data_IF_157838182971
#
_entry.id   IF_157838182971
#
_cell.length_a   1.000
_cell.length_b   1.000
_cell.length_c   1.000
_cell.angle_alpha   90.00
_cell.angle_beta   90.00
_cell.angle_gamma   90.00
#
_symmetry.space_group_name_H-M   'P 1'
#
loop_
_entity.id
_entity.type
_entity.pdbx_description
1 polymer ?
#
# COMPACT_ATOMS: atom_id res chain seq x y z
N UNK A 1 41.26 -38.24 -27.73
CA UNK A 1 40.43 -37.88 -27.45
C UNK A 1 39.67 -37.61 -25.89
N UNK A 2 40.21 -36.28 -24.90
CA UNK A 2 39.36 -36.17 -24.21
C UNK A 2 38.15 -35.45 -24.24
N UNK A 3 37.14 -36.61 -23.64
CA UNK A 3 35.97 -35.30 -23.06
C UNK A 3 35.77 -34.41 -22.25
N UNK A 4 35.64 -33.53 -22.19
CA UNK A 4 35.21 -32.17 -21.56
C UNK A 4 34.07 -32.04 -20.76
N UNK A 5 34.06 -32.97 -19.35
CA UNK A 5 32.53 -32.55 -18.62
C UNK A 5 32.47 -31.51 -17.98
N UNK A 6 31.59 -30.30 -18.51
CA UNK A 6 31.22 -29.56 -18.11
C UNK A 6 30.78 -28.97 -16.69
N UNK A 7 31.85 -27.51 -16.11
CA UNK A 7 31.09 -27.27 -14.80
C UNK A 7 29.59 -26.65 -15.02
N UNK A 8 28.89 -27.23 -13.90
CA UNK A 8 27.73 -26.48 -14.15
C UNK A 8 27.56 -25.34 -12.88
N UNK A 9 27.56 -23.90 -13.54
CA UNK A 9 27.78 -22.79 -13.05
C UNK A 9 26.15 -22.94 -12.35
N UNK A 10 26.29 -23.06 -10.53
CA UNK A 10 24.91 -22.48 -9.65
C UNK A 10 25.01 -21.11 -10.48
N UNK A 11 24.08 -20.74 -10.98
CA UNK A 11 23.72 -19.45 -10.83
C UNK A 11 23.38 -18.76 -9.06
N UNK A 12 24.40 -18.35 -8.77
CA UNK A 12 23.88 -17.33 -7.59
C UNK A 12 22.72 -16.65 -7.86
N UNK A 13 21.77 -16.56 -7.28
CA UNK A 13 20.73 -15.41 -7.13
C UNK A 13 20.97 -13.87 -6.99
N UNK A 14 20.97 -12.99 -7.74
CA UNK A 14 21.34 -12.03 -7.62
C UNK A 14 20.76 -11.07 -5.98
N UNK A 15 21.41 -9.93 -5.85
CA UNK A 15 21.14 -9.87 -4.49
C UNK A 15 19.98 -9.08 -4.52
N UNK A 16 18.92 -9.49 -3.67
CA UNK A 16 16.92 -8.95 -4.15
C UNK A 16 17.19 -7.35 -3.76
N UNK A 17 16.91 -6.63 -4.72
CA UNK A 17 16.31 -5.66 -4.88
C UNK A 17 16.02 -5.49 -3.32
N UNK A 18 16.14 -4.11 -3.01
CA UNK A 18 15.30 -4.25 -1.34
C UNK A 18 14.29 -4.27 -1.36
N UNK A 19 13.39 -4.74 -0.22
CA UNK A 19 12.01 -4.84 -0.65
C UNK A 19 11.54 -3.06 -0.82
N UNK A 20 10.83 -3.03 -2.49
CA UNK A 20 10.10 -2.12 -3.04
C UNK A 20 9.55 -0.96 -1.85
N UNK A 21 10.16 -0.11 -1.44
CA UNK A 21 9.89 1.13 -0.18
C UNK A 21 8.38 1.13 -0.10
N UNK A 22 7.38 0.86 0.65
CA UNK A 22 5.98 1.01 0.76
C UNK A 22 6.01 2.48 -0.07
N UNK A 23 4.91 2.56 -0.87
CA UNK A 23 4.80 3.79 -1.62
C UNK A 23 3.96 5.27 -0.40
N UNK A 24 4.46 5.96 -0.25
CA UNK A 24 4.07 7.42 0.67
C UNK A 24 3.31 8.18 -0.19
N UNK A 25 2.15 8.62 0.03
CA UNK A 25 1.34 9.32 -0.93
C UNK A 25 1.09 10.79 0.28
N UNK A 26 0.36 11.95 -0.28
CA UNK A 26 0.77 13.22 0.34
C UNK A 26 -0.56 13.28 1.13
N UNK A 27 -0.53 13.39 2.30
CA UNK A 27 -1.92 13.82 3.07
C UNK A 27 -1.56 14.91 4.19
N UNK A 28 -3.05 15.69 4.44
CA UNK A 28 -3.28 15.93 5.83
C UNK A 28 -3.75 15.72 6.62
N UNK A 29 -3.06 16.19 8.05
CA UNK A 29 -3.18 15.70 8.92
C UNK A 29 -4.59 16.75 9.76
N UNK A 30 -5.61 16.24 9.69
CA UNK A 30 -7.02 16.44 10.75
C UNK A 30 -6.71 16.92 12.06
N UNK A 31 -6.43 15.64 12.74
CA UNK A 31 -6.59 15.10 14.20
C UNK A 31 -5.73 13.86 13.92
N UNK A 32 -5.15 14.15 16.12
CA UNK A 32 -4.25 12.57 16.20
C UNK A 32 -5.24 12.19 17.42
N UNK A 33 -6.25 11.38 17.87
CA UNK A 33 -6.86 11.10 19.17
C UNK A 33 -7.22 9.80 19.18
N UNK A 34 -7.15 9.07 20.59
CA UNK A 34 -7.42 7.65 20.80
C UNK A 34 -7.17 6.85 20.06
N UNK A 35 -6.18 6.39 19.52
CA UNK A 35 -5.46 5.59 18.70
C UNK A 35 -5.33 5.78 17.55
N UNK A 36 -6.73 7.03 16.65
CA UNK A 36 -6.85 7.00 15.64
C UNK A 36 -6.54 8.17 15.05
N UNK A 37 -5.39 8.09 13.49
CA UNK A 37 -5.41 9.17 12.74
C UNK A 37 -6.88 9.69 11.78
N UNK A 38 -7.15 11.08 11.88
CA UNK A 38 -7.92 11.58 10.86
C UNK A 38 -6.93 12.26 9.75
N UNK A 39 -7.24 11.67 8.58
CA UNK A 39 -6.60 13.07 7.53
C UNK A 39 -7.28 13.18 6.27
N UNK A 40 -6.96 14.33 5.69
CA UNK A 40 -7.47 14.61 4.45
C UNK A 40 -6.68 14.10 3.30
N UNK A 41 -7.14 13.95 2.02
CA UNK A 41 -6.32 13.79 0.75
C UNK A 41 -6.18 14.44 -0.16
N UNK A 42 -4.67 15.25 -0.67
CA UNK A 42 -4.66 16.80 -1.08
C UNK A 42 -5.83 16.35 -2.43
N UNK A 43 -6.45 17.69 -3.02
CA UNK A 43 -7.17 18.09 -4.07
C UNK A 43 -8.22 16.64 -4.15
N UNK A 44 -9.03 16.66 -3.17
CA UNK A 44 -10.20 15.75 -3.33
C UNK A 44 -10.93 16.03 -1.61
N UNK A 45 -12.00 15.35 -1.66
CA UNK A 45 -12.93 15.59 -0.44
C UNK A 45 -12.84 14.72 0.49
N UNK A 46 -11.39 13.63 0.17
CA UNK A 46 -11.72 12.59 1.20
C UNK A 46 -11.05 12.90 2.65
N UNK A 47 -11.78 12.32 3.47
CA UNK A 47 -11.62 12.56 5.17
C UNK A 47 -11.49 11.40 5.95
N UNK A 48 -10.35 10.57 6.05
CA UNK A 48 -10.30 9.28 6.21
C UNK A 48 -9.73 9.16 7.17
N UNK A 49 -9.99 8.20 8.09
CA UNK A 49 -9.95 7.20 9.54
C UNK A 49 -8.65 5.85 9.48
N UNK A 50 -7.48 6.52 10.31
CA UNK A 50 -6.92 4.83 10.24
C UNK A 50 -6.17 4.54 11.58
N UNK A 51 -5.81 3.38 12.11
CA UNK A 51 -4.91 3.37 13.23
C UNK A 51 -3.79 4.69 12.85
N UNK A 52 -3.11 4.76 14.43
CA UNK A 52 -1.72 5.08 14.40
C UNK A 52 -0.60 3.92 14.28
N UNK A 53 -0.27 4.26 12.68
CA UNK A 53 1.18 3.27 13.06
C UNK A 53 2.61 3.39 13.34
N UNK A 54 2.50 4.48 14.90
CA UNK A 54 3.28 4.84 15.57
C UNK A 54 4.40 6.31 15.29
N UNK A 55 4.10 6.42 13.99
CA UNK A 55 5.27 7.29 12.92
C UNK A 55 4.76 8.83 13.38
N UNK A 56 3.53 9.23 14.25
CA UNK A 56 3.78 10.62 14.35
C UNK A 56 3.79 10.58 15.84
N UNK A 57 4.71 11.73 15.71
CA UNK A 57 5.55 12.49 16.63
C UNK A 57 4.61 12.92 17.63
N UNK A 58 4.87 13.25 19.20
CA UNK A 58 3.98 14.24 19.55
C UNK A 58 3.43 15.84 18.98
N UNK A 59 4.19 15.79 18.47
CA UNK A 59 4.33 17.38 17.95
C UNK A 59 3.22 17.51 16.72
N UNK A 60 2.85 16.28 16.71
CA UNK A 60 1.94 16.52 15.03
C UNK A 60 0.72 17.18 15.24
N UNK A 61 0.53 18.37 14.40
CA UNK A 61 -0.68 19.18 14.33
C UNK A 61 -1.41 19.14 13.23
N UNK A 62 -2.72 19.68 13.75
CA UNK A 62 -3.92 19.78 12.44
C UNK A 62 -3.63 20.66 11.67
N UNK A 63 -3.68 20.13 10.50
CA UNK A 63 -3.29 20.82 8.77
C UNK A 63 -1.30 20.68 8.47
N UNK A 64 -0.74 19.87 9.23
CA UNK A 64 0.28 19.49 9.07
C UNK A 64 0.14 18.52 7.84
N UNK A 65 1.45 18.69 7.04
CA UNK A 65 1.63 18.16 5.78
C UNK A 65 2.34 16.22 6.29
N UNK A 66 1.75 15.32 5.45
CA UNK A 66 2.32 14.56 5.88
C UNK A 66 2.64 13.26 4.31
N UNK A 67 3.46 12.75 4.80
CA UNK A 67 3.80 11.75 3.13
C UNK A 67 3.88 10.41 4.61
N UNK A 68 2.68 9.60 3.59
CA UNK A 68 2.27 8.16 4.35
C UNK A 68 1.53 7.41 3.45
N UNK A 69 1.69 5.89 3.98
CA UNK A 69 1.58 4.79 3.48
C UNK A 69 0.55 4.27 4.32
N UNK A 70 -1.12 3.87 4.00
CA UNK A 70 -2.11 3.41 4.60
C UNK A 70 -1.57 1.31 4.46
N UNK A 71 -1.49 1.25 5.29
CA UNK A 71 -0.81 -0.47 5.63
C UNK A 71 -2.54 -1.63 6.45
N UNK A 72 -3.08 -2.35 5.02
CA UNK A 72 -4.29 -3.08 5.30
C UNK A 72 -4.41 -4.51 4.68
N UNK A 73 -4.92 -5.18 5.31
CA UNK A 73 -5.19 -6.92 4.76
C UNK A 73 -6.00 -6.94 3.72
N UNK A 74 -6.37 -7.01 2.34
CA UNK A 74 -6.76 -6.93 1.61
C UNK A 74 -8.05 -8.96 1.43
N UNK A 75 -9.08 -8.59 1.74
CA UNK A 75 -9.64 -9.85 1.83
C UNK A 75 -9.64 -10.54 0.90
N UNK A 76 -9.52 -10.22 -0.65
CA UNK A 76 -9.44 -10.68 -1.97
C UNK A 76 -9.43 -9.23 -2.74
N UNK A 77 -8.49 -9.65 -3.94
CA UNK A 77 -8.49 -8.50 -4.85
C UNK A 77 -8.67 -9.68 -6.14
N UNK A 78 -9.52 -8.32 -7.15
CA UNK A 78 -10.02 -8.87 -8.26
C UNK A 78 -9.32 -7.88 -8.90
N UNK A 79 -9.01 -8.12 -10.44
CA UNK A 79 -8.52 -7.11 -11.52
C UNK A 79 -9.65 -6.86 -12.32
N UNK A 80 -9.74 -5.69 -12.45
CA UNK A 80 -10.85 -4.95 -13.37
C UNK A 80 -10.37 -4.34 -14.61
N UNK A 81 -11.04 -3.94 -15.76
CA UNK A 81 -10.84 -3.53 -16.72
C UNK A 81 -10.93 -2.18 -17.18
N UNK A 82 -11.89 -1.67 -16.27
CA UNK A 82 -11.69 -0.15 -15.97
C UNK A 82 -12.60 0.24 -15.12
N UNK A 83 -12.70 1.60 -15.22
CA UNK A 83 -13.40 2.52 -13.92
C UNK A 83 -12.14 3.13 -13.50
N UNK A 84 -12.18 4.08 -12.50
CA UNK A 84 -11.81 5.09 -11.88
C UNK A 84 -11.02 4.92 -10.54
N UNK A 85 -10.06 5.29 -10.13
CA UNK A 85 -9.68 5.23 -8.89
C UNK A 85 -10.11 5.96 -7.68
N UNK A 86 -10.39 5.05 -6.38
CA UNK A 86 -11.44 5.45 -5.43
C UNK A 86 -11.07 4.76 -4.23
N UNK A 87 -11.23 5.22 -3.16
CA UNK A 87 -11.60 4.93 -1.80
C UNK A 87 -12.66 4.85 -0.98
N UNK A 88 -13.61 4.09 -0.58
CA UNK A 88 -15.05 3.75 0.08
C UNK A 88 -14.78 3.69 1.57
N UNK A 89 -15.41 4.61 2.16
CA UNK A 89 -16.64 5.45 1.90
C UNK A 89 -15.45 7.09 1.70
N UNK A 90 -16.00 7.82 1.54
CA UNK A 90 -15.15 9.10 1.53
C UNK A 90 -15.16 9.67 2.63
N UNK A 91 -16.19 9.49 3.71
CA UNK A 91 -15.56 9.93 4.92
C UNK A 91 -15.43 8.74 6.16
N UNK A 92 -14.49 8.16 6.66
CA UNK A 92 -14.39 7.63 7.73
C UNK A 92 -12.90 6.13 7.36
N UNK A 93 -13.28 5.07 7.71
CA UNK A 93 -12.35 4.17 7.74
C UNK A 93 -12.93 3.38 6.43
N UNK A 94 -11.38 3.15 5.34
CA UNK A 94 -11.47 2.58 4.45
C UNK A 94 -12.20 1.04 4.31
N UNK A 95 -12.94 0.58 3.10
CA UNK A 95 -13.16 -0.55 2.83
C UNK A 95 -13.15 -0.69 1.59
N UNK A 96 -13.53 -0.07 0.78
CA UNK A 96 -13.68 -0.64 -0.56
C UNK A 96 -12.77 0.25 -1.23
N UNK A 97 -11.82 -0.54 -2.20
CA UNK A 97 -10.66 0.22 -2.94
C UNK A 97 -10.41 -0.36 -3.93
N UNK A 98 -10.60 0.76 -4.81
CA UNK A 98 -9.92 0.37 -6.61
C UNK A 98 -8.90 1.27 -6.88
N UNK A 99 -8.06 0.79 -6.99
CA UNK A 99 -6.40 1.06 -7.57
C UNK A 99 -5.80 0.61 -8.11
N UNK A 100 -4.16 1.47 -8.77
CA UNK A 100 -3.70 1.19 -10.09
C UNK A 100 -2.97 0.31 -9.10
N UNK A 101 -2.40 -1.01 -9.48
CA UNK A 101 -0.79 -1.59 -8.67
C UNK A 101 0.55 -0.73 -9.34
N UNK A 102 1.07 -0.41 -8.35
CA UNK A 102 2.50 0.75 -8.64
C UNK A 102 3.01 -0.79 -8.35
N UNK A 103 3.53 -1.65 -7.79
CA UNK A 103 4.46 -2.66 -7.08
C UNK A 103 3.75 -3.84 -6.35
N UNK A 104 4.75 -4.67 -5.86
CA UNK A 104 4.90 -5.56 -5.42
C UNK A 104 6.00 -6.00 -4.66
N UNK A 105 5.75 -6.51 -3.41
CA UNK A 105 6.24 -6.79 -2.49
C UNK A 105 5.98 -8.39 -2.02
N UNK A 106 7.05 -9.52 -3.00
CA UNK A 106 6.65 -10.86 -2.76
C UNK A 106 7.06 -11.74 -1.35
N UNK A 107 7.61 -10.89 -0.79
CA UNK A 107 8.20 -11.63 0.81
C UNK A 107 6.77 -11.49 1.39
N UNK A 108 6.84 -10.08 1.40
CA UNK A 108 5.20 -10.40 2.28
C UNK A 108 4.43 -10.61 1.74
N UNK A 109 3.72 -10.87 0.71
CA UNK A 109 3.08 -11.21 -0.11
C UNK A 109 1.77 -9.65 -0.18
N UNK A 110 2.64 -8.15 -0.13
CA UNK A 110 1.95 -7.02 -0.21
C UNK A 110 1.90 -6.59 -1.46
N UNK A 111 0.77 -5.93 -1.86
CA UNK A 111 0.57 -5.03 -3.00
C UNK A 111 0.65 -3.70 -2.68
N UNK A 112 1.47 -2.81 -3.74
CA UNK A 112 1.47 -1.15 -3.91
C UNK A 112 0.57 -0.64 -4.66
N UNK A 113 -0.03 0.31 -3.83
CA UNK A 113 -1.20 0.48 -4.57
C UNK A 113 -1.78 2.03 -4.56
N UNK A 114 -2.02 2.46 -5.62
CA UNK A 114 -2.54 3.94 -5.82
C UNK A 114 -3.86 4.31 -6.17
N UNK A 115 -4.76 4.83 -5.06
CA UNK A 115 -5.93 4.54 -5.40
C UNK A 115 -6.20 6.38 -5.36
N UNK A 116 -6.02 6.81 -6.64
CA UNK A 116 -6.05 8.34 -6.70
C UNK A 116 -5.55 9.29 -5.74
N UNK A 117 -4.13 8.44 -5.35
CA UNK A 117 -3.39 9.77 -4.54
C UNK A 117 -3.27 9.23 -2.90
N UNK A 118 -4.26 8.74 -2.92
CA UNK A 118 -3.82 7.47 -1.38
C UNK A 118 -2.96 6.07 -1.94
N UNK A 119 -2.00 6.28 -1.23
CA UNK A 119 -1.04 5.00 -0.89
C UNK A 119 -1.51 3.80 -0.19
N UNK A 120 -1.15 2.99 -1.06
CA UNK A 120 -1.44 1.52 0.17
C UNK A 120 -0.87 0.24 -0.13
N UNK A 121 -0.48 -0.29 1.09
CA UNK A 121 0.50 -1.66 1.16
C UNK A 121 -0.76 -2.44 2.33
N UNK A 122 -0.84 -3.27 0.77
CA UNK A 122 -2.23 -4.38 1.05
C UNK A 122 -1.58 -5.64 0.66
N UNK A 123 -1.59 -6.06 2.26
CA UNK A 123 -1.52 -7.64 2.13
C UNK A 123 -2.29 -8.56 1.59
N UNK A 124 -2.11 -9.24 0.85
CA UNK A 124 -3.12 -10.25 0.27
C UNK A 124 -3.37 -11.47 1.70
N UNK A 125 -4.92 -11.25 2.10
CA UNK A 125 -5.57 -11.92 2.89
C UNK A 125 -5.98 -13.92 2.57
N UNK A 126 -6.10 -13.79 0.73
CA UNK A 126 -6.59 -14.70 1.01
C UNK A 126 -5.47 -15.85 0.31
N UNK A 127 -5.53 -16.99 0.49
CA UNK A 127 -4.37 -18.13 0.92
C UNK A 127 -4.38 -18.22 -1.05
N UNK A 128 -5.14 -18.17 -2.20
CA UNK A 128 -4.99 -18.69 -3.18
C UNK A 128 -4.52 -17.22 -4.14
N UNK A 129 -4.44 -15.99 -3.49
CA UNK A 129 -3.77 -15.05 -4.47
C UNK A 129 -2.32 -14.48 -3.98
N UNK A 130 -1.65 -14.42 -5.57
CA UNK A 130 -0.45 -14.54 -4.41
C UNK A 130 -0.14 -12.89 -5.83
N UNK A 131 0.71 -11.82 -4.76
CA UNK A 131 0.71 -10.68 -5.44
C UNK A 131 1.40 -10.72 -7.30
N UNK A 132 2.22 -11.39 -7.72
CA UNK A 132 2.58 -11.80 -8.67
C UNK A 132 1.08 -12.07 -9.72
N UNK A 133 -0.09 -12.27 -9.34
CA UNK A 133 -0.97 -12.74 -10.09
C UNK A 133 -1.64 -11.05 -10.55
N UNK A 134 -1.16 -10.24 -10.02
CA UNK A 134 -1.21 -8.73 -10.47
C UNK A 134 -0.27 -7.78 -10.89
N UNK A 135 0.31 -7.97 -12.33
CA UNK A 135 1.17 -6.93 -12.73
C UNK A 135 0.79 -5.32 -12.32
N UNK A 136 1.81 -4.59 -12.02
CA UNK A 136 1.56 -3.24 -12.54
C UNK A 136 1.17 -2.85 -13.49
N UNK A 137 0.62 -1.15 -13.14
CA UNK A 137 -0.27 -0.60 -13.75
C UNK A 137 -1.92 -0.99 -14.04
N UNK A 138 -2.01 -2.71 -13.84
CA UNK A 138 -3.23 -3.26 -13.55
C UNK A 138 -4.01 -2.34 -12.45
N UNK A 139 -5.08 -2.35 -12.71
CA UNK A 139 -6.62 -1.55 -12.12
C UNK A 139 -6.96 -3.23 -11.10
N UNK A 140 -7.14 -2.71 -10.12
CA UNK A 140 -7.81 -3.89 -8.66
C UNK A 140 -8.68 -3.24 -8.15
N UNK A 141 -9.76 -4.33 -7.76
CA UNK A 141 -10.34 -4.03 -6.90
C UNK A 141 -10.37 -4.67 -5.66
N UNK A 142 -10.56 -4.09 -4.33
CA UNK A 142 -10.19 -4.83 -3.30
C UNK A 142 -11.33 -4.33 -1.96
N UNK A 143 -11.70 -5.15 -1.22
CA UNK A 143 -11.99 -4.90 0.15
C UNK A 143 -10.61 -5.09 1.17
N UNK A 144 -11.17 -4.59 1.92
CA UNK A 144 -9.74 -4.37 3.01
C UNK A 144 -10.84 -4.94 4.11
N UNK A 145 -9.80 -5.22 5.22
CA UNK A 145 -10.22 -5.24 7.21
C UNK A 145 -10.36 -4.76 7.53
N UNK A 146 -10.99 -4.14 8.66
CA UNK A 146 -11.51 -2.83 9.65
C UNK A 146 -10.23 -2.57 10.52
N UNK A 147 -8.79 -2.99 9.70
CA UNK A 147 -7.51 -2.50 10.73
C UNK A 147 -6.44 -2.20 9.70
N UNK A 148 -6.79 -0.56 9.36
CA UNK A 148 -6.37 -0.32 8.06
C UNK A 148 -5.29 0.92 9.32
N UNK A 149 -4.12 0.57 9.00
CA UNK A 149 -2.66 1.34 9.98
C UNK A 149 -2.50 2.44 9.03
N UNK A 150 -2.07 4.04 9.44
CA UNK A 150 -1.26 4.61 8.95
C UNK A 150 0.06 4.98 9.05
N UNK A 151 0.82 4.26 8.46
CA UNK A 151 2.40 5.38 8.65
C UNK A 151 2.69 5.97 8.12
N UNK A 152 2.66 7.08 8.81
CA UNK A 152 3.27 8.73 8.01
C UNK A 152 4.02 9.28 8.60
N UNK A 153 5.03 10.13 7.93
CA UNK A 153 6.20 11.11 8.56
C UNK A 153 5.62 12.55 8.14
N UNK A 154 5.60 13.77 9.53
CA UNK A 154 5.75 14.73 8.49
C UNK A 154 6.50 14.56 6.84
N UNK A 155 6.26 15.88 6.21
CA UNK A 155 7.07 16.19 4.83
C UNK A 155 7.18 17.69 5.06
N UNK A 156 8.52 17.72 4.48
CA UNK A 156 9.54 18.79 4.24
C UNK A 156 8.78 19.92 3.40
#
# INVERSE_FOLDING_TARGET
>A
MPQSSATSATSEPSPADPPAAAPAGPLRLREVGGGIVRFSVPGTDYRLEAAAGGSLGPSAAAGQRLRGTLHAVARKVWPVAAGGRFVEPVFGRPRRIQAAVLGADEASNTLHLDAGGVKFAARLGHAGQRVADFPPQTLVTLSVDDHVVLEAAPAD
#
